data_IF_836120617168
#
_entry.id   IF_836120617168
#
_cell.length_a   1.000
_cell.length_b   1.000
_cell.length_c   1.000
_cell.angle_alpha   90.00
_cell.angle_beta   90.00
_cell.angle_gamma   90.00
#
_symmetry.space_group_name_H-M   'P 1'
#
loop_
_entity.id
_entity.type
_entity.pdbx_description
1 polymer ?
#
# COMPACT_ATOMS: atom_id res chain seq x y z
N UNK A 1 10.70 -18.05 -10.69
CA UNK A 1 10.24 -17.01 -11.25
C UNK A 1 10.85 -15.79 -10.56
N UNK A 2 11.52 -15.50 -10.92
CA UNK A 2 12.64 -13.88 -10.40
C UNK A 2 12.64 -13.89 -8.85
N UNK A 3 13.69 -13.90 -8.08
CA UNK A 3 13.86 -13.13 -6.87
C UNK A 3 14.62 -12.12 -6.63
N UNK A 4 13.60 -10.81 -7.31
CA UNK A 4 14.17 -9.69 -7.34
C UNK A 4 13.62 -9.78 -5.38
N UNK A 5 14.90 -9.17 -4.89
CA UNK A 5 14.57 -8.97 -3.45
C UNK A 5 13.16 -7.81 -3.24
N UNK A 6 12.57 -8.04 -1.79
CA UNK A 6 11.49 -7.50 -1.67
C UNK A 6 11.92 -5.78 -1.62
N UNK A 7 11.10 -5.15 -2.15
CA UNK A 7 11.61 -3.47 -2.18
C UNK A 7 11.12 -2.99 -0.72
N UNK A 8 11.80 -2.26 0.05
CA UNK A 8 11.28 -1.67 1.13
C UNK A 8 10.21 -0.50 1.03
N UNK A 9 9.58 -0.01 2.44
CA UNK A 9 8.67 1.12 1.99
C UNK A 9 9.04 2.32 1.29
N UNK A 10 10.12 2.47 1.51
CA UNK A 10 11.08 3.53 1.14
C UNK A 10 11.47 3.75 -0.41
N UNK A 11 11.32 2.40 -0.73
CA UNK A 11 11.54 1.95 -2.36
C UNK A 11 9.89 2.11 -2.97
N UNK A 12 9.22 1.82 -2.41
CA UNK A 12 7.80 2.19 -2.81
C UNK A 12 7.70 3.77 -2.63
N UNK A 13 8.09 4.23 -2.02
CA UNK A 13 7.57 5.76 -1.52
C UNK A 13 8.25 6.90 -2.77
N UNK A 14 9.45 6.51 -3.60
CA UNK A 14 10.30 7.25 -4.25
C UNK A 14 9.26 7.65 -5.63
N UNK A 15 9.51 9.08 -5.73
CA UNK A 15 8.93 9.62 -6.74
C UNK A 15 7.14 9.57 -5.88
N UNK A 16 6.50 9.39 -4.68
CA UNK A 16 5.74 9.49 -4.41
C UNK A 16 5.42 11.20 -4.27
N UNK A 17 4.04 11.79 -4.16
CA UNK A 17 4.12 13.26 -3.93
C UNK A 17 3.46 13.31 -2.34
N UNK A 18 4.26 13.41 -1.38
CA UNK A 18 3.52 13.86 -0.28
C UNK A 18 2.14 14.96 0.64
N UNK A 19 1.13 14.06 0.94
CA UNK A 19 -0.18 14.73 0.87
C UNK A 19 -0.66 15.14 2.08
N UNK A 20 0.47 14.25 3.03
CA UNK A 20 0.04 14.73 4.68
C UNK A 20 -0.57 15.57 5.18
N UNK A 21 -1.87 15.64 5.51
CA UNK A 21 -2.58 17.25 6.19
C UNK A 21 -2.19 17.01 7.85
N UNK A 22 -1.82 18.38 8.14
CA UNK A 22 -1.18 18.67 9.40
C UNK A 22 -1.72 17.79 10.45
N UNK A 23 -3.07 17.35 10.52
CA UNK A 23 -4.40 16.61 11.47
C UNK A 23 -4.68 15.25 11.14
N UNK A 24 -4.21 14.22 11.46
CA UNK A 24 -4.20 12.96 11.00
C UNK A 24 -3.47 12.04 11.81
N UNK A 25 -4.21 10.42 11.40
CA UNK A 25 -3.44 9.29 12.21
C UNK A 25 -2.34 8.86 11.20
N UNK A 26 -2.82 9.38 9.42
CA UNK A 26 -2.19 8.66 8.68
C UNK A 26 -0.90 9.69 7.88
N UNK A 27 0.20 8.77 6.81
CA UNK A 27 1.13 9.72 6.48
C UNK A 27 -0.08 9.70 5.09
N UNK A 28 0.17 10.34 3.93
CA UNK A 28 -0.17 10.48 2.96
C UNK A 28 0.32 10.86 1.82
N UNK A 29 0.51 9.64 0.95
CA UNK A 29 0.93 10.33 -0.44
C UNK A 29 0.17 9.90 -1.63
N UNK A 30 0.77 10.30 -2.71
CA UNK A 30 -0.05 10.55 -4.04
C UNK A 30 0.68 9.77 -4.91
N UNK A 31 0.88 9.08 -6.30
CA UNK A 31 1.31 8.15 -6.98
C UNK A 31 0.22 8.37 -8.48
N UNK A 32 0.84 8.40 -9.71
CA UNK A 32 0.16 7.42 -10.69
C UNK A 32 0.03 6.22 -10.63
N UNK A 33 -0.80 5.66 -11.68
CA UNK A 33 -0.99 4.58 -12.17
C UNK A 33 -1.69 3.31 -11.89
N UNK A 34 -2.90 3.95 -10.98
CA UNK A 34 -4.22 3.56 -10.67
C UNK A 34 -3.74 2.24 -9.74
N UNK A 35 -4.90 1.17 -10.02
CA UNK A 35 -4.89 0.10 -8.84
C UNK A 35 -4.10 -1.50 -9.52
N UNK A 36 -3.72 -0.97 -11.08
CA UNK A 36 -2.92 -1.85 -11.56
C UNK A 36 -1.21 -1.58 -10.77
N UNK A 37 -0.48 -0.15 -10.78
CA UNK A 37 0.43 0.02 -10.17
C UNK A 37 0.21 -0.31 -8.49
N UNK A 38 -0.76 -0.18 -7.73
CA UNK A 38 -0.96 -0.32 -6.46
C UNK A 38 -0.64 -1.50 -6.33
N UNK A 39 -1.23 -2.37 -6.90
CA UNK A 39 -0.92 -3.90 -7.06
C UNK A 39 0.77 -4.65 -7.02
N UNK A 40 1.17 -3.87 -8.11
CA UNK A 40 2.48 -4.01 -8.14
C UNK A 40 3.05 -3.60 -6.93
N UNK A 41 3.23 -2.57 -6.32
CA UNK A 41 3.62 -2.07 -5.44
C UNK A 41 3.54 -2.58 -4.39
N UNK A 42 2.43 -3.42 -3.74
CA UNK A 42 1.97 -4.45 -2.66
C UNK A 42 2.91 -5.78 -3.18
N UNK A 43 2.88 -6.35 -4.27
CA UNK A 43 3.82 -7.37 -4.57
C UNK A 43 5.19 -7.31 -4.29
N UNK A 44 5.93 -6.23 -4.71
CA UNK A 44 7.46 -5.76 -4.75
C UNK A 44 7.66 -5.39 -3.40
N UNK A 45 6.94 -5.31 -2.30
CA UNK A 45 6.90 -4.99 -1.01
C UNK A 45 7.24 -6.74 -0.07
N UNK A 46 7.03 -8.15 -1.15
CA UNK A 46 6.74 -9.18 -0.29
C UNK A 46 6.48 -9.81 0.30
N UNK A 47 5.09 -9.65 0.08
CA UNK A 47 4.51 -10.56 1.73
C UNK A 47 4.42 -11.62 1.33
N UNK A 48 4.48 -12.40 2.82
CA UNK A 48 5.00 -13.72 3.07
C UNK A 48 3.29 -14.69 2.88
N UNK A 49 2.56 -13.69 3.09
CA UNK A 49 1.22 -14.27 3.15
C UNK A 49 0.00 -12.98 2.60
N UNK A 50 -0.70 -13.77 1.42
CA UNK A 50 -1.59 -13.00 0.65
C UNK A 50 -2.58 -13.46 1.03
N UNK A 51 -4.10 -13.08 1.31
CA UNK A 51 -5.26 -13.28 1.24
C UNK A 51 -6.21 -11.96 0.33
N UNK A 52 -7.03 -12.94 -0.78
CA UNK A 52 -8.12 -11.88 -1.18
C UNK A 52 -9.27 -10.93 -0.52
N UNK A 53 -9.56 -10.11 -0.41
CA UNK A 53 -10.28 -9.33 0.60
C UNK A 53 -11.44 -8.56 -0.16
N UNK A 54 -12.67 -8.50 -0.21
CA UNK A 54 -13.90 -7.83 -0.63
C UNK A 54 -13.76 -6.36 -0.32
N UNK A 55 -14.13 -5.34 -0.90
CA UNK A 55 -14.33 -4.20 -0.39
C UNK A 55 -15.48 -3.53 -0.96
N UNK A 56 -16.63 -2.52 -0.53
CA UNK A 56 -17.11 -1.72 -1.62
C UNK A 56 -16.75 -1.55 -2.76
N UNK A 57 -15.61 -1.29 -3.13
CA UNK A 57 -14.90 -0.86 -4.07
C UNK A 57 -14.66 -1.94 -5.42
N UNK A 58 -14.54 -3.23 -5.36
CA UNK A 58 -14.15 -4.65 -5.62
C UNK A 58 -13.40 -5.06 -4.79
N UNK A 59 -12.50 -6.25 -5.38
CA UNK A 59 -11.55 -7.16 -5.09
C UNK A 59 -10.34 -6.70 -4.88
N UNK A 60 -9.84 -6.21 -3.49
CA UNK A 60 -8.09 -5.99 -3.20
C UNK A 60 -7.41 -7.11 -2.74
N UNK A 61 -6.78 -7.20 -2.29
CA UNK A 61 -5.45 -8.06 -1.22
C UNK A 61 -4.87 -7.15 0.09
N UNK A 62 -5.01 -8.51 1.12
CA UNK A 62 -4.02 -8.10 2.25
C UNK A 62 -2.93 -9.38 2.71
N UNK A 63 -1.78 -8.75 3.29
CA UNK A 63 -0.43 -9.39 3.02
C UNK A 63 -0.06 -9.31 4.28
N UNK A 64 0.98 -9.68 4.97
CA UNK A 64 1.88 -9.42 5.94
C UNK A 64 3.25 -10.13 5.78
N UNK A 65 4.33 -8.88 6.18
CA UNK A 65 5.49 -8.91 5.83
C UNK A 65 6.05 -9.47 6.98
N UNK A 66 7.59 -10.38 6.99
CA UNK A 66 8.73 -10.45 7.83
C UNK A 66 8.53 -10.09 9.01
N UNK A 67 8.27 -9.08 9.31
CA UNK A 67 8.52 -7.84 10.26
C UNK A 67 7.24 -7.08 11.24
N UNK A 68 6.47 -8.34 10.78
CA UNK A 68 5.02 -7.98 11.32
C UNK A 68 4.47 -6.97 10.38
N UNK A 69 4.71 -5.97 9.87
CA UNK A 69 3.91 -4.84 8.91
C UNK A 69 2.73 -5.81 8.55
N UNK A 70 1.09 -5.18 8.12
CA UNK A 70 0.67 -5.31 7.22
C UNK A 70 0.38 -4.01 6.44
N UNK A 71 -0.13 -5.26 5.51
CA UNK A 71 -0.35 -4.41 3.85
C UNK A 71 -1.82 -4.46 3.29
N UNK A 72 -2.26 -3.37 2.77
CA UNK A 72 -3.52 -3.91 2.00
C UNK A 72 -3.73 -2.94 0.65
N UNK A 73 -3.96 -3.49 -0.44
CA UNK A 73 -4.64 -2.92 -1.76
C UNK A 73 -5.29 -3.16 -1.70
N UNK A 74 -6.51 -1.65 -2.06
CA UNK A 74 -7.98 -1.61 -2.56
C UNK A 74 -8.22 -0.65 -4.29
N UNK A 75 -9.03 -1.10 -5.20
CA UNK A 75 -9.35 -0.79 -6.60
C UNK A 75 -10.01 0.43 -5.69
N UNK A 76 -9.96 1.59 -4.96
CA UNK A 76 -11.19 2.67 -4.34
C UNK A 76 -11.00 2.80 -3.11
N UNK A 77 -11.51 4.40 -2.81
CA UNK A 77 -11.07 4.74 -1.39
C UNK A 77 -12.27 5.84 -1.10
N UNK A 78 -12.88 6.30 -0.09
CA UNK A 78 -13.98 7.06 0.38
C UNK A 78 -13.68 8.26 -0.38
N UNK A 79 -12.25 8.67 -0.62
CA UNK A 79 -12.06 10.04 -0.66
C UNK A 79 -11.30 10.05 -2.35
N UNK A 80 -11.92 9.04 -3.51
CA UNK A 80 -11.30 8.20 -4.24
C UNK A 80 -9.92 7.58 -4.81
N UNK A 81 -9.73 6.88 -5.65
CA UNK A 81 -8.24 6.61 -5.92
C UNK A 81 -8.07 5.35 -5.71
N UNK A 82 -7.57 4.54 -6.02
CA UNK A 82 -6.79 3.14 -5.83
C UNK A 82 -5.55 3.20 -4.36
N UNK A 83 -6.20 2.31 -3.39
CA UNK A 83 -4.72 2.49 -2.42
C UNK A 83 -4.28 1.29 -1.80
N UNK A 84 -2.73 1.97 -1.61
CA UNK A 84 -1.81 0.81 -0.86
C UNK A 84 -1.66 1.70 0.75
N UNK A 85 -2.30 0.45 1.31
CA UNK A 85 -2.25 1.06 3.12
C UNK A 85 -0.91 0.17 3.69
N UNK A 86 -0.26 0.78 4.44
CA UNK A 86 0.72 0.14 4.91
C UNK A 86 0.95 0.46 6.72
N UNK A 87 0.74 -0.47 7.68
CA UNK A 87 0.46 -0.32 8.75
C UNK A 87 1.88 -1.30 9.72
N UNK A 88 2.88 -0.43 9.69
CA UNK A 88 3.86 -0.71 10.39
C UNK A 88 3.25 -0.45 12.03
N UNK A 89 3.83 -1.76 12.87
CA UNK A 89 3.55 -2.00 14.15
C UNK A 89 4.78 -0.50 14.89
N UNK A 90 3.45 0.17 15.50
CA UNK A 90 3.83 1.66 16.56
C UNK A 90 3.99 3.11 15.53
N UNK A 91 3.57 2.67 14.25
CA UNK A 91 4.02 3.62 13.07
C UNK A 91 2.49 4.47 12.93
N UNK A 92 2.64 5.19 12.72
CA UNK A 92 1.50 6.73 11.80
C UNK A 92 1.29 5.30 10.32
N UNK A 93 -0.02 5.19 10.33
CA UNK A 93 -0.35 4.70 9.00
C UNK A 93 -0.73 5.10 7.51
N UNK A 94 0.53 4.73 6.87
CA UNK A 94 1.02 5.05 5.39
C UNK A 94 -0.14 4.95 4.62
N UNK A 95 -0.18 5.93 3.78
CA UNK A 95 -1.33 5.54 2.23
C UNK A 95 -0.95 5.66 1.04
N UNK A 96 -0.82 4.90 0.27
CA UNK A 96 -0.18 6.18 -1.15
C UNK A 96 -1.55 5.44 -1.92
N UNK A 97 -2.15 6.55 -2.79
CA UNK A 97 -2.77 6.63 -3.62
C UNK A 97 -2.63 6.82 -5.27
N UNK A 98 -3.06 5.59 -6.03
CA UNK A 98 -2.94 5.96 -7.41
C UNK A 98 -4.15 6.20 -8.38
#
# INVERSE_FOLDING_TARGET
MSKGGSKTVNDILKGAEETTRKVGKASNYEKSGGYKQALKDFEDLGPISKKKIETQYGDGMYGKLSDGTTISVRPGSKTGGSTLEIKIPGKKLIKIRY
#
